data_IF_317837821685
#
_entry.id   IF_317837821685
#
_cell.length_a   1.000
_cell.length_b   1.000
_cell.length_c   1.000
_cell.angle_alpha   90.00
_cell.angle_beta   90.00
_cell.angle_gamma   90.00
#
_symmetry.space_group_name_H-M   'P 1'
#
loop_
_entity.id
_entity.type
_entity.pdbx_description
1 polymer ?
#
# COMPACT_ATOMS: atom_id res chain seq x y z
N UNK A 1 -9.34 23.72 -8.02
CA UNK A 1 -7.92 23.16 -7.61
C UNK A 1 -8.85 21.80 -8.55
N UNK A 2 -8.06 21.26 -9.50
CA UNK A 2 -8.17 20.25 -10.59
C UNK A 2 -8.13 18.80 -9.62
N UNK A 3 -9.36 17.73 -9.83
CA UNK A 3 -9.56 16.75 -9.23
C UNK A 3 -8.53 15.69 -9.99
N UNK A 4 -7.53 15.81 -8.78
CA UNK A 4 -6.57 14.71 -8.79
C UNK A 4 -6.68 13.35 -8.71
N UNK A 5 -6.80 12.40 -8.99
CA UNK A 5 -6.83 11.09 -9.21
C UNK A 5 -5.43 9.83 -9.04
N UNK A 6 -5.46 8.84 -7.80
CA UNK A 6 -4.36 8.25 -7.80
C UNK A 6 -4.87 7.17 -8.14
N UNK A 7 -4.54 6.08 -8.99
CA UNK A 7 -4.48 4.74 -9.43
C UNK A 7 -4.11 3.93 -8.07
N UNK A 8 -5.46 3.22 -8.20
CA UNK A 8 -5.07 2.09 -6.52
C UNK A 8 -5.11 0.64 -7.09
N UNK A 9 -5.96 0.18 -8.41
CA UNK A 9 -5.88 -0.78 -8.69
C UNK A 9 -6.55 -1.15 -10.11
N UNK A 10 -6.50 -2.17 -10.94
CA UNK A 10 -7.30 -2.30 -11.93
C UNK A 10 -8.27 -3.69 -11.47
N UNK A 11 -9.38 -3.47 -12.09
CA UNK A 11 -10.90 -4.22 -12.31
C UNK A 11 -10.34 -5.20 -13.33
N UNK A 12 -9.54 -6.73 -12.94
CA UNK A 12 -9.27 -7.51 -14.42
C UNK A 12 -10.24 -8.86 -14.56
N UNK A 13 -11.47 -9.30 -13.31
CA UNK A 13 -12.42 -10.12 -13.76
C UNK A 13 -13.38 -9.57 -13.15
N UNK A 14 -14.56 -11.01 -13.14
CA UNK A 14 -15.76 -10.68 -11.94
C UNK A 14 -15.12 -11.96 -11.09
N UNK A 15 -15.71 -12.80 -10.11
CA UNK A 15 -16.06 -13.31 -9.26
C UNK A 15 -17.26 -14.37 -8.39
N UNK A 16 -17.51 -15.69 -9.21
CA UNK A 16 -19.15 -15.70 -8.94
C UNK A 16 -19.88 -15.15 -9.46
N UNK A 17 -21.11 -15.17 -8.77
CA UNK A 17 -22.29 -14.70 -9.43
C UNK A 17 -23.29 -13.34 -8.23
N UNK A 18 -22.42 -13.04 -7.25
CA UNK A 18 -22.49 -12.49 -6.25
C UNK A 18 -22.03 -11.01 -6.31
N UNK A 19 -21.67 -10.39 -7.85
CA UNK A 19 -21.12 -8.87 -7.99
C UNK A 19 -19.83 -9.03 -7.47
N UNK A 20 -19.09 -9.83 -6.83
CA UNK A 20 -17.67 -9.69 -6.56
C UNK A 20 -16.84 -9.86 -7.49
N UNK A 21 -16.10 -9.32 -7.41
CA UNK A 21 -14.74 -8.10 -8.56
C UNK A 21 -13.47 -8.79 -8.46
N UNK A 22 -12.29 -8.93 -9.20
CA UNK A 22 -11.38 -9.52 -9.01
C UNK A 22 -10.48 -8.41 -9.82
N UNK A 23 -9.35 -7.61 -8.44
CA UNK A 23 -8.41 -6.42 -8.74
C UNK A 23 -7.08 -6.98 -8.35
N UNK A 24 -6.11 -6.34 -9.32
CA UNK A 24 -4.91 -7.09 -8.88
C UNK A 24 -4.67 -5.16 -8.67
N UNK A 25 -3.70 -5.22 -7.15
CA UNK A 25 -3.55 -3.76 -6.86
C UNK A 25 -2.30 -3.37 -7.42
N UNK A 26 -2.64 -1.98 -7.20
CA UNK A 26 -1.60 -0.84 -7.48
C UNK A 26 -1.13 0.37 -6.67
N UNK A 27 -1.66 -0.27 -5.42
CA UNK A 27 -1.19 0.28 -4.43
C UNK A 27 -0.49 -0.07 -3.20
N UNK A 28 0.11 0.43 -2.48
CA UNK A 28 0.72 -0.33 -1.70
C UNK A 28 0.00 -0.42 -0.21
N UNK A 29 -1.40 -0.10 0.15
CA UNK A 29 -2.15 0.20 1.32
C UNK A 29 -3.39 -0.30 0.76
N UNK A 30 -3.60 -1.35 -0.07
CA UNK A 30 -4.79 -2.15 -0.11
C UNK A 30 -5.74 -2.46 0.85
N UNK A 31 -5.41 -2.76 1.98
CA UNK A 31 -6.19 -3.10 3.18
C UNK A 31 -7.07 -1.64 3.53
N UNK A 32 -6.55 -0.70 3.19
CA UNK A 32 -6.56 0.62 3.93
C UNK A 32 -7.95 1.34 2.63
N UNK A 33 -7.05 1.45 1.52
CA UNK A 33 -7.62 1.47 0.32
C UNK A 33 -8.98 0.82 -0.22
N UNK A 34 -8.94 -0.15 0.18
CA UNK A 34 -10.61 -1.25 -0.10
C UNK A 34 -11.35 -1.59 1.30
N UNK A 35 -11.00 -0.65 2.40
CA UNK A 35 -11.77 -0.81 3.64
C UNK A 35 -13.40 -0.77 3.48
N UNK A 36 -13.58 -1.65 3.82
CA UNK A 36 -15.60 -0.99 4.14
C UNK A 36 -15.93 -0.12 4.33
N UNK A 37 -16.80 0.82 3.02
CA UNK A 37 -17.46 1.79 3.28
C UNK A 37 -16.64 3.38 2.59
N UNK A 38 -15.07 2.71 2.18
CA UNK A 38 -14.31 3.40 0.89
C UNK A 38 -14.95 3.39 -0.41
N UNK A 39 -14.90 4.63 -0.77
CA UNK A 39 -15.65 5.79 -2.18
C UNK A 39 -14.20 4.89 -3.02
N UNK A 40 -14.54 4.24 -4.20
CA UNK A 40 -13.43 4.14 -5.35
C UNK A 40 -14.45 4.51 -6.89
N UNK A 41 -13.21 5.18 -7.72
CA UNK A 41 -13.68 5.41 -8.76
C UNK A 41 -13.46 4.98 -9.46
N UNK A 42 -14.03 4.17 -10.59
CA UNK A 42 -13.76 3.18 -11.63
C UNK A 42 -14.01 4.59 -12.69
N UNK A 43 -12.34 4.73 -13.26
CA UNK A 43 -12.06 4.93 -14.60
C UNK A 43 -12.33 4.08 -15.77
N UNK A 44 -12.71 4.39 -16.93
CA UNK A 44 -13.20 3.26 -17.94
C UNK A 44 -13.15 4.38 -19.28
N UNK A 45 -12.35 3.96 -20.70
CA UNK A 45 -12.19 4.78 -21.63
C UNK A 45 -13.65 5.53 -22.14
N UNK A 46 -13.38 6.52 -22.32
CA UNK A 46 -14.46 7.38 -23.00
C UNK A 46 -15.90 7.32 -21.92
N UNK A 47 -16.02 6.89 -20.78
CA UNK A 47 -16.98 7.19 -19.96
C UNK A 47 -16.31 8.29 -18.80
N UNK A 48 -17.53 8.37 -18.02
CA UNK A 48 -17.71 9.27 -16.94
C UNK A 48 -16.74 8.55 -15.50
N UNK A 49 -16.39 8.73 -14.73
CA UNK A 49 -15.83 8.31 -13.55
C UNK A 49 -16.60 7.79 -12.74
N UNK A 50 -17.28 6.55 -12.46
CA UNK A 50 -18.39 5.92 -11.64
C UNK A 50 -17.69 6.13 -9.89
N UNK A 51 -18.50 6.80 -8.99
CA UNK A 51 -18.31 6.21 -7.88
C UNK A 51 -18.79 4.79 -7.60
N UNK A 52 -18.05 3.89 -6.77
CA UNK A 52 -18.24 2.99 -6.11
C UNK A 52 -17.75 2.37 -4.51
N UNK A 53 -18.96 2.55 -3.58
CA UNK A 53 -18.58 2.14 -2.64
C UNK A 53 -18.80 0.69 -2.28
N UNK A 54 -16.87 0.54 -1.47
CA UNK A 54 -16.86 -0.53 -0.93
C UNK A 54 -17.74 -1.65 0.00
N UNK A 55 -18.27 -2.57 -0.04
CA UNK A 55 -18.66 -3.72 0.49
C UNK A 55 -18.33 -4.51 1.28
N UNK A 56 -17.19 -5.11 0.58
CA UNK A 56 -16.55 -5.75 1.45
C UNK A 56 -15.33 -6.12 0.53
N UNK A 57 -14.15 -6.59 1.49
CA UNK A 57 -12.43 -6.34 1.03
C UNK A 57 -12.07 -7.96 1.37
N UNK A 58 -11.70 -8.74 0.44
CA UNK A 58 -10.84 -10.20 0.76
C UNK A 58 -9.37 -10.39 -0.24
N UNK A 59 -8.57 -10.93 0.16
CA UNK A 59 -7.22 -11.66 -0.56
C UNK A 59 -8.00 -12.92 -1.27
N UNK A 60 -7.38 -13.32 -2.02
CA UNK A 60 -7.59 -14.42 -2.44
C UNK A 60 -6.11 -14.49 -3.70
N UNK A 61 -5.03 -15.38 -3.54
CA UNK A 61 -3.87 -15.65 -4.22
C UNK A 61 -3.08 -13.93 -4.46
N UNK A 62 -3.14 -13.43 -5.79
CA UNK A 62 -2.58 -12.32 -6.25
C UNK A 62 -3.83 -11.26 -6.05
N UNK A 63 -4.56 -11.53 -6.16
CA UNK A 63 -5.76 -10.97 -6.32
C UNK A 63 -6.51 -10.20 -4.75
N UNK A 64 -6.81 -8.96 -4.89
CA UNK A 64 -8.01 -8.16 -4.28
C UNK A 64 -9.38 -8.27 -4.99
N UNK A 65 -10.29 -9.36 -3.94
CA UNK A 65 -11.41 -9.46 -4.27
C UNK A 65 -12.67 -8.45 -3.64
N UNK A 66 -13.00 -7.58 -4.07
CA UNK A 66 -14.15 -6.81 -3.74
C UNK A 66 -15.79 -6.92 -4.25
N UNK A 67 -16.60 -6.40 -3.29
CA UNK A 67 -17.57 -6.71 -3.70
C UNK A 67 -18.36 -4.80 -3.05
N UNK A 68 -19.81 -4.30 -3.97
CA UNK A 68 -19.62 -2.66 -4.14
C UNK A 68 -21.13 -2.82 -3.82
N UNK A 69 -21.41 -1.72 -2.85
CA UNK A 69 -22.99 -1.27 -2.34
C UNK A 69 -23.79 -1.50 -3.78
N UNK A 70 -25.03 -1.81 -3.65
CA UNK A 70 -26.13 -1.82 -4.44
C UNK A 70 -25.55 -3.26 -5.68
N UNK A 71 -24.81 -3.64 -5.84
CA UNK A 71 -24.29 -4.33 -6.75
C UNK A 71 -24.00 -5.95 -5.94
N UNK A 72 -25.20 -6.76 -6.20
CA UNK A 72 -25.23 -8.02 -5.73
C UNK A 72 -25.30 -9.13 -6.57
N UNK A 73 -24.67 -8.85 -8.06
CA UNK A 73 -24.85 -9.48 -9.10
C UNK A 73 -23.95 -9.71 -10.11
N UNK A 74 -23.45 -10.29 -10.90
CA UNK A 74 -22.47 -10.86 -11.81
C UNK A 74 -22.80 -9.36 -12.94
N UNK A 75 -24.00 -9.53 -13.75
CA UNK A 75 -24.11 -8.62 -14.59
C UNK A 75 -24.01 -7.02 -14.75
N UNK A 76 -24.11 -6.97 -12.65
CA UNK A 76 -24.29 -5.50 -12.44
C UNK A 76 -22.20 -4.79 -12.47
N UNK A 77 -21.58 -6.23 -12.52
CA UNK A 77 -20.22 -5.57 -11.99
C UNK A 77 -19.96 -6.15 -13.35
N UNK A 78 -19.94 -6.85 -14.62
CA UNK A 78 -19.33 -7.42 -15.55
C UNK A 78 -18.64 -6.35 -16.43
N UNK A 79 -19.64 -5.24 -16.81
CA UNK A 79 -19.58 -4.34 -17.82
C UNK A 79 -18.11 -2.97 -17.01
N UNK A 80 -17.77 -3.32 -15.49
CA UNK A 80 -16.64 -2.53 -15.33
C UNK A 80 -15.14 -3.11 -15.24
N UNK A 81 -15.61 -4.52 -15.88
CA UNK A 81 -14.12 -5.19 -16.74
C UNK A 81 -13.00 -4.65 -17.69
N UNK A 82 -12.15 -3.97 -16.95
CA UNK A 82 -10.77 -3.70 -17.78
C UNK A 82 -10.81 -1.99 -17.40
N UNK A 83 -11.72 -1.83 -16.33
CA UNK A 83 -11.81 -0.16 -15.24
C UNK A 83 -10.87 0.16 -14.55
N UNK A 84 -9.82 1.01 -13.92
CA UNK A 84 -8.75 1.21 -13.26
C UNK A 84 -9.39 2.30 -12.21
N UNK A 85 -9.60 1.47 -11.21
CA UNK A 85 -9.83 2.38 -9.25
C UNK A 85 -9.04 2.88 -9.28
N UNK A 86 -9.76 4.09 -9.33
CA UNK A 86 -8.41 5.56 -7.99
C UNK A 86 -9.45 6.03 -7.28
N UNK A 87 -8.71 6.51 -6.12
CA UNK A 87 -9.18 7.69 -4.95
C UNK A 87 -9.25 9.26 -5.83
N UNK A 88 -9.38 9.96 -5.03
CA UNK A 88 -9.59 11.39 -5.06
C UNK A 88 -8.02 11.77 -4.32
N UNK A 89 -7.19 12.58 -4.31
CA UNK A 89 -6.66 13.18 -3.77
C UNK A 89 -6.61 13.65 -2.18
N UNK A 90 -8.00 14.19 -2.56
CA UNK A 90 -8.69 14.44 -0.94
C UNK A 90 -9.20 13.32 -0.06
N UNK A 91 -9.00 12.30 -0.67
CA UNK A 91 -9.78 10.71 0.15
C UNK A 91 -8.86 10.28 0.16
N UNK A 92 -7.56 10.32 -0.41
CA UNK A 92 -6.18 9.98 0.41
C UNK A 92 -6.42 10.45 2.28
N UNK A 93 -6.69 10.00 3.20
CA UNK A 93 -7.07 10.52 4.08
C UNK A 93 -5.56 10.88 4.48
N UNK A 94 -5.32 11.91 5.02
CA UNK A 94 -3.89 12.40 5.95
C UNK A 94 -3.47 11.09 6.40
N UNK A 95 -2.44 10.97 5.87
CA UNK A 95 -1.32 9.32 6.27
C UNK A 95 -1.61 10.00 7.14
N UNK A 96 -1.45 9.29 8.55
CA UNK A 96 -1.05 9.09 10.02
C UNK A 96 0.13 9.72 10.04
N UNK A 97 0.80 10.43 10.92
CA UNK A 97 1.90 10.94 10.93
C UNK A 97 3.00 10.19 10.08
N UNK A 98 3.15 9.08 10.39
CA UNK A 98 4.10 7.76 9.88
C UNK A 98 3.34 6.78 9.18
N UNK A 99 2.85 7.59 8.18
CA UNK A 99 2.53 6.38 6.96
C UNK A 99 3.33 7.19 5.61
N UNK A 100 3.71 6.39 5.10
CA UNK A 100 4.73 6.90 4.09
C UNK A 100 4.54 5.10 2.87
N UNK A 101 4.76 6.28 1.48
CA UNK A 101 4.48 5.10 -0.07
C UNK A 101 5.51 4.44 0.24
N UNK A 102 5.77 3.41 -0.17
CA UNK A 102 7.05 2.26 0.03
C UNK A 102 8.19 3.11 -1.25
N UNK A 103 8.13 3.36 -1.96
CA UNK A 103 8.19 4.04 -3.11
C UNK A 103 9.09 5.53 -2.76
N UNK A 104 9.45 5.69 -1.76
CA UNK A 104 9.27 7.08 -1.19
C UNK A 104 10.70 6.39 0.10
N UNK A 105 9.93 5.19 0.61
CA UNK A 105 11.47 4.54 1.61
C UNK A 105 12.45 3.85 1.23
N UNK A 106 11.78 3.27 0.07
CA UNK A 106 12.73 2.36 -0.87
C UNK A 106 13.85 3.10 -1.43
N UNK A 107 15.25 2.78 -0.35
CA UNK A 107 16.17 3.05 -1.26
C UNK A 107 16.84 4.58 -0.17
N UNK A 108 16.12 5.12 0.48
CA UNK A 108 16.51 6.11 1.77
C UNK A 108 17.77 5.51 2.83
N UNK A 109 18.89 5.96 3.20
CA UNK A 109 19.81 5.19 4.34
C UNK A 109 19.31 4.98 5.47
N UNK A 110 19.81 4.31 6.06
CA UNK A 110 19.17 3.85 7.13
C UNK A 110 20.37 3.66 7.93
N UNK A 111 20.31 4.89 9.06
CA UNK A 111 21.13 5.23 10.47
C UNK A 111 21.05 4.87 11.48
N UNK A 112 21.54 4.66 12.34
CA UNK A 112 21.47 4.64 14.05
C UNK A 112 21.21 6.04 14.95
N UNK A 113 20.75 5.71 16.28
CA UNK A 113 20.65 7.38 16.47
C UNK A 113 21.92 7.74 17.12
N UNK A 114 23.05 7.00 16.92
CA UNK A 114 24.43 7.31 16.89
C UNK A 114 24.83 7.87 15.33
N UNK A 115 24.11 7.73 14.49
CA UNK A 115 25.07 8.33 13.46
C UNK A 115 25.45 7.22 12.54
N UNK A 116 25.51 6.17 13.04
CA UNK A 116 26.43 4.79 11.81
C UNK A 116 25.57 4.29 10.68
N UNK A 117 26.00 4.41 9.80
CA UNK A 117 25.27 3.62 8.75
C UNK A 117 24.86 2.41 8.66
N UNK A 118 24.02 1.77 8.86
CA UNK A 118 23.71 0.15 8.39
C UNK A 118 23.39 -0.01 6.96
N UNK A 119 22.65 0.64 6.25
CA UNK A 119 22.14 0.44 4.71
C UNK A 119 21.49 1.39 4.19
N UNK A 120 20.69 0.70 3.08
CA UNK A 120 19.92 1.38 2.17
C UNK A 120 18.92 0.14 2.01
N UNK A 121 17.24 0.93 2.24
CA UNK A 121 16.07 -0.01 2.39
C UNK A 121 15.94 -0.57 0.65
N UNK A 122 15.94 -1.84 0.79
CA UNK A 122 15.91 -2.31 -0.62
C UNK A 122 14.40 -2.90 -1.45
N UNK A 123 13.75 -3.14 -0.50
CA UNK A 123 12.44 -3.67 0.21
C UNK A 123 11.85 -3.66 1.00
N UNK A 124 10.32 -3.87 1.10
CA UNK A 124 9.65 -4.05 2.12
C UNK A 124 8.69 -4.68 2.19
N UNK A 125 8.86 -5.94 3.20
CA UNK A 125 7.85 -7.01 3.43
C UNK A 125 6.60 -6.19 4.31
N UNK A 126 5.09 -6.78 3.97
CA UNK A 126 4.36 -6.49 4.76
C UNK A 126 3.07 -7.77 4.99
N UNK A 127 3.99 -8.40 5.67
CA UNK A 127 2.82 -9.81 6.26
C UNK A 127 2.13 -9.61 7.15
N UNK A 128 1.32 -8.20 7.10
CA UNK A 128 -0.16 -8.28 7.81
C UNK A 128 -0.41 -7.36 9.27
N UNK A 129 0.94 -7.04 10.01
CA UNK A 129 1.13 -6.75 11.06
C UNK A 129 1.09 -5.55 10.94
N UNK A 130 2.86 -5.71 11.11
CA UNK A 130 3.77 -4.69 11.01
C UNK A 130 4.64 -4.71 9.80
N UNK A 131 5.10 -3.76 8.85
CA UNK A 131 6.25 -3.47 7.68
C UNK A 131 7.37 -4.09 8.41
N UNK A 132 7.77 -4.72 7.31
CA UNK A 132 9.44 -5.31 7.94
C UNK A 132 10.21 -4.76 6.55
N UNK A 133 11.06 -3.57 6.76
CA UNK A 133 11.87 -3.14 5.74
C UNK A 133 13.49 -4.07 6.12
N UNK A 134 13.08 -4.49 4.37
CA UNK A 134 14.92 -5.08 4.42
C UNK A 134 15.96 -3.93 3.61
N UNK A 135 16.92 -4.00 4.98
CA UNK A 135 17.96 -3.18 4.99
C UNK A 135 19.07 -3.91 3.97
N UNK A 136 19.22 -3.78 3.13
CA UNK A 136 21.05 -4.28 2.24
C UNK A 136 22.15 -3.69 3.43
N UNK A 137 22.94 -4.11 3.45
CA UNK A 137 24.61 -4.05 4.33
C UNK A 137 25.61 -4.39 3.88
N UNK A 138 26.66 -3.62 3.76
CA UNK A 138 27.62 -4.11 2.41
C UNK A 138 28.43 -5.23 3.41
N UNK A 139 28.24 -6.30 2.69
CA UNK A 139 29.50 -6.76 2.76
C UNK A 139 28.60 -8.41 3.96
N UNK A 140 27.27 -7.61 4.72
CA UNK A 140 26.78 -8.68 5.91
C UNK A 140 25.42 -8.49 4.93
N UNK A 141 24.39 -9.81 5.71
CA UNK A 141 23.41 -10.15 5.33
C UNK A 141 22.82 -8.81 5.08
N UNK A 142 21.51 -8.84 4.51
CA UNK A 142 20.68 -8.04 5.07
C UNK A 142 19.64 -7.94 6.57
N UNK A 143 19.62 -6.94 7.03
CA UNK A 143 19.07 -6.94 7.94
C UNK A 143 17.16 -6.61 7.80
N UNK A 144 16.45 -7.21 8.96
CA UNK A 144 14.72 -6.91 8.80
C UNK A 144 14.53 -5.92 10.04
N UNK A 145 14.53 -4.72 9.39
CA UNK A 145 13.73 -3.81 10.30
C UNK A 145 12.74 -3.63 10.40
N UNK A 146 11.50 -4.06 11.57
CA UNK A 146 10.53 -3.55 11.94
C UNK A 146 10.00 -2.28 12.07
N UNK A 147 9.69 -1.98 11.30
CA UNK A 147 8.29 -0.86 11.07
C UNK A 147 7.59 -0.18 12.27
N UNK A 148 8.17 0.09 13.73
CA UNK A 148 7.33 0.29 14.49
C UNK A 148 7.75 1.26 15.37
N UNK A 149 7.15 2.29 16.36
CA UNK A 149 7.88 3.46 16.75
C UNK A 149 9.12 3.45 17.79
N UNK A 150 8.90 1.84 18.38
CA UNK A 150 10.31 1.84 19.22
C UNK A 150 11.60 1.51 18.84
N UNK A 151 11.14 1.63 16.94
CA UNK A 151 13.01 1.17 16.28
C UNK A 151 13.33 2.35 15.60
N UNK A 152 11.82 2.62 14.57
CA UNK A 152 12.15 3.43 13.61
C UNK A 152 11.83 4.76 14.29
N UNK A 153 13.14 5.95 14.13
CA UNK A 153 12.40 7.31 15.35
C UNK A 153 12.30 8.43 14.07
N UNK A 154 12.60 8.47 13.12
CA UNK A 154 12.49 9.80 12.19
C UNK A 154 12.70 9.03 11.06
N UNK A 155 12.17 9.73 9.83
CA UNK A 155 12.52 9.58 8.17
C UNK A 155 12.15 11.01 7.71
N UNK A 156 13.51 11.36 7.24
CA UNK A 156 13.58 12.90 6.32
C UNK A 156 13.69 12.61 4.91
N UNK A 157 12.55 12.50 4.24
CA UNK A 157 12.12 12.15 2.83
C UNK A 157 13.15 13.25 2.37
N UNK A 158 13.77 14.36 2.54
CA UNK A 158 14.62 15.68 1.77
C UNK A 158 16.26 15.13 1.87
N UNK A 159 16.34 14.45 3.03
CA UNK A 159 17.72 14.12 3.07
C UNK A 159 17.86 12.55 2.49
N UNK A 160 16.80 12.11 2.13
CA UNK A 160 16.99 10.18 1.81
C UNK A 160 17.57 9.54 3.26
N UNK A 161 16.98 9.97 4.03
CA UNK A 161 17.47 9.14 5.67
C UNK A 161 16.45 8.75 6.29
N UNK A 162 16.63 7.29 7.27
CA UNK A 162 15.99 7.07 8.51
C UNK A 162 16.67 7.05 9.52
N UNK A 163 16.28 7.56 10.06
CA UNK A 163 16.91 7.29 11.83
C UNK A 163 16.07 6.02 12.70
N UNK A 164 17.18 5.13 12.86
CA UNK A 164 16.97 3.80 13.61
C UNK A 164 17.36 3.86 15.19
N UNK A 165 16.67 3.27 16.26
CA UNK A 165 17.15 2.47 17.61
C UNK A 165 17.67 1.17 17.21
N UNK A 166 19.05 0.88 17.35
CA UNK A 166 19.25 -0.37 17.39
C UNK A 166 18.63 -1.19 19.00
N UNK A 167 17.64 -2.03 19.39
CA UNK A 167 17.92 -2.75 20.13
C UNK A 167 18.49 -4.17 20.16
N UNK A 168 18.98 -4.45 21.22
CA UNK A 168 19.83 -5.91 21.34
C UNK A 168 19.17 -6.58 20.56
N UNK A 169 20.07 -7.48 19.47
CA UNK A 169 19.80 -8.60 18.82
C UNK A 169 18.97 -8.18 17.56
N UNK A 170 18.65 -7.09 17.40
CA UNK A 170 17.71 -6.49 16.46
C UNK A 170 18.49 -6.81 15.05
N UNK A 171 19.74 -6.57 14.93
CA UNK A 171 20.74 -7.06 13.63
C UNK A 171 21.73 -7.94 14.09
N UNK A 172 21.54 -9.48 13.46
CA UNK A 172 22.54 -9.83 13.98
C UNK A 172 24.30 -9.02 13.19
N UNK A 173 25.00 -9.74 14.24
CA UNK A 173 26.45 -8.48 13.67
C UNK A 173 27.56 -10.09 12.82
N UNK A 174 27.00 -11.13 12.95
CA UNK A 174 28.17 -12.02 12.31
C UNK A 174 27.93 -11.91 10.99
#
# INVERSE_FOLDING_TARGET
MTEEFYNVGKLVNTQGIKGEVRVISQTDFPEERYKKGATLYLFKEKQEPKALVVSTHRKHKNFDLLTFEGHYNINEVEKYKGGILKVRAEDLQELSENEFYYHEIIGLKVVTTENEEIGKIKEILSPGANDVWVVQRHKKKDALIPYIDSVVKEIDLTQGIVTIELMEGLIDEN
#
